data_IF_118022940642
#
_entry.id   IF_118022940642
#
_cell.length_a   1.000
_cell.length_b   1.000
_cell.length_c   1.000
_cell.angle_alpha   90.00
_cell.angle_beta   90.00
_cell.angle_gamma   90.00
#
_symmetry.space_group_name_H-M   'P 1'
#
loop_
_entity.id
_entity.type
_entity.pdbx_description
1 polymer ?
#
# COMPACT_ATOMS: atom_id res chain seq x y z
N UNK A 1 -55.71 5.51 19.01
CA UNK A 1 -55.52 6.03 17.63
C UNK A 1 -55.30 4.80 16.67
N UNK A 2 -55.85 4.85 15.49
CA UNK A 2 -55.82 3.30 14.40
C UNK A 2 -54.55 2.80 14.29
N UNK A 3 -54.23 1.55 13.78
CA UNK A 3 -53.08 1.27 13.50
C UNK A 3 -52.60 0.92 12.50
N UNK A 4 -53.66 1.45 11.44
CA UNK A 4 -53.29 1.84 10.02
C UNK A 4 -52.08 3.20 9.84
N UNK A 5 -52.34 3.93 10.54
CA UNK A 5 -51.94 5.67 10.79
C UNK A 5 -50.62 5.12 11.29
N UNK A 6 -50.09 4.47 11.92
CA UNK A 6 -49.15 4.17 12.83
C UNK A 6 -47.93 3.47 11.77
N UNK A 7 -48.65 2.68 10.72
CA UNK A 7 -47.96 1.90 9.91
C UNK A 7 -47.62 2.72 8.50
N UNK A 8 -48.67 3.68 8.01
CA UNK A 8 -48.18 4.37 7.05
C UNK A 8 -46.90 5.71 7.83
N UNK A 9 -46.86 5.97 9.06
CA UNK A 9 -46.22 6.98 9.34
C UNK A 9 -44.83 5.83 9.46
N UNK A 10 -44.50 4.94 9.95
CA UNK A 10 -43.55 4.16 10.20
C UNK A 10 -42.88 4.16 8.69
N UNK A 11 -43.77 3.41 7.58
CA UNK A 11 -43.37 3.10 6.04
C UNK A 11 -43.18 4.65 5.96
N UNK A 12 -43.33 6.01 5.95
CA UNK A 12 -42.76 6.82 5.54
C UNK A 12 -41.38 7.31 6.12
N UNK A 13 -41.27 7.20 7.39
CA UNK A 13 -40.02 6.90 8.15
C UNK A 13 -38.81 6.36 7.42
N UNK A 14 -39.30 5.24 7.11
CA UNK A 14 -38.39 4.04 6.87
C UNK A 14 -38.03 4.48 5.41
N UNK A 15 -38.75 5.17 4.71
CA UNK A 15 -38.30 5.71 3.29
C UNK A 15 -37.40 6.76 3.15
N UNK A 16 -37.38 7.68 3.91
CA UNK A 16 -36.71 8.91 4.64
C UNK A 16 -35.12 8.47 4.98
N UNK A 17 -35.44 7.66 5.87
CA UNK A 17 -34.22 7.10 6.54
C UNK A 17 -33.17 6.42 5.64
N UNK A 18 -33.68 5.55 4.81
CA UNK A 18 -32.83 4.74 3.56
C UNK A 18 -32.14 5.63 2.31
N UNK A 19 -32.21 6.81 2.54
CA UNK A 19 -31.97 8.21 1.46
C UNK A 19 -30.86 8.65 1.43
N UNK A 20 -29.99 8.34 2.38
CA UNK A 20 -29.31 9.29 2.54
C UNK A 20 -28.22 10.52 2.73
N UNK A 21 -29.78 11.42 2.33
CA UNK A 21 -29.49 13.09 1.98
C UNK A 21 -30.30 13.81 2.79
N UNK A 22 -29.38 14.36 3.47
CA UNK A 22 -29.90 16.10 3.54
C UNK A 22 -31.32 15.92 5.12
N UNK A 23 -30.26 15.84 6.53
CA UNK A 23 -31.14 15.83 7.10
C UNK A 23 -31.23 17.38 7.93
N UNK A 24 -31.05 18.59 7.47
CA UNK A 24 -31.14 20.17 8.53
C UNK A 24 -32.05 20.79 7.94
N UNK A 25 -32.54 20.86 6.91
CA UNK A 25 -33.46 21.79 6.35
C UNK A 25 -34.69 21.56 6.33
N UNK A 26 -35.39 20.64 6.90
CA UNK A 26 -37.12 19.66 7.19
C UNK A 26 -37.47 19.43 8.50
N UNK A 27 -36.37 19.80 9.62
CA UNK A 27 -36.60 19.46 11.02
C UNK A 27 -38.06 20.37 11.24
N UNK A 28 -38.23 21.34 10.80
CA UNK A 28 -39.05 22.73 11.46
C UNK A 28 -40.33 21.82 10.64
N UNK A 29 -41.30 21.39 9.61
CA UNK A 29 -42.15 20.73 9.13
C UNK A 29 -42.55 19.39 9.72
N UNK A 30 -41.10 18.80 10.59
CA UNK A 30 -41.82 17.48 10.83
C UNK A 30 -42.20 17.98 12.11
N UNK A 31 -41.80 19.01 13.19
CA UNK A 31 -42.44 19.22 14.20
C UNK A 31 -43.66 19.79 14.65
N UNK A 32 -44.06 20.15 13.03
CA UNK A 32 -45.44 20.87 12.66
C UNK A 32 -46.63 19.99 12.71
N UNK A 33 -46.15 18.61 12.32
CA UNK A 33 -46.96 17.75 11.94
C UNK A 33 -47.44 17.17 13.21
N UNK A 34 -46.91 17.21 14.67
CA UNK A 34 -46.91 16.53 15.80
C UNK A 34 -47.87 17.60 16.70
N UNK A 35 -48.05 18.77 16.40
CA UNK A 35 -48.59 19.91 17.03
C UNK A 35 -50.00 19.85 17.08
N UNK A 36 -50.13 19.75 15.44
CA UNK A 36 -51.35 19.72 15.11
C UNK A 36 -52.49 18.52 15.61
N UNK A 37 -52.10 17.59 16.09
CA UNK A 37 -52.89 16.64 16.03
C UNK A 37 -52.95 16.06 18.00
N UNK A 38 -52.62 16.57 18.85
CA UNK A 38 -52.44 16.51 20.22
C UNK A 38 -53.55 17.54 20.84
N UNK A 39 -55.34 17.61 21.18
CA UNK A 39 -55.75 18.19 22.30
C UNK A 39 -55.39 18.66 23.33
N UNK A 40 -54.76 19.89 23.93
CA UNK A 40 -53.90 20.07 24.67
C UNK A 40 -54.77 20.37 25.47
N UNK A 41 -55.99 19.93 26.04
CA UNK A 41 -56.56 19.96 27.42
C UNK A 41 -56.61 18.42 28.03
N UNK A 42 -56.31 17.44 27.97
CA UNK A 42 -56.92 16.23 28.73
C UNK A 42 -54.99 15.16 28.77
N UNK A 43 -54.13 15.48 29.66
CA UNK A 43 -53.61 14.58 30.66
C UNK A 43 -52.03 14.87 30.36
N UNK A 44 -51.78 15.55 31.94
CA UNK A 44 -50.37 16.18 32.30
C UNK A 44 -49.58 14.51 32.33
N UNK A 45 -49.70 13.57 32.62
CA UNK A 45 -49.47 11.92 32.31
C UNK A 45 -48.98 11.47 31.20
N UNK A 46 -49.24 12.11 30.09
CA UNK A 46 -48.88 11.43 28.23
C UNK A 46 -47.60 12.57 28.49
N UNK A 47 -47.95 13.85 28.78
CA UNK A 47 -46.64 14.55 27.77
C UNK A 47 -45.42 14.01 28.68
N UNK A 48 -45.11 13.26 29.79
CA UNK A 48 -44.01 13.23 30.46
C UNK A 48 -43.14 11.91 29.98
N UNK A 49 -44.46 11.34 29.81
CA UNK A 49 -44.35 9.71 29.18
C UNK A 49 -43.58 9.55 27.94
N UNK A 50 -44.38 10.75 26.72
CA UNK A 50 -43.83 11.38 25.52
C UNK A 50 -42.33 11.32 25.11
N UNK A 51 -42.35 12.14 26.18
CA UNK A 51 -40.98 13.27 26.33
C UNK A 51 -39.84 11.83 26.60
N UNK A 52 -40.28 11.22 27.64
CA UNK A 52 -39.40 9.96 28.21
C UNK A 52 -38.86 9.04 26.99
N UNK A 53 -40.35 8.85 26.18
CA UNK A 53 -40.17 7.76 24.74
C UNK A 53 -38.42 8.59 23.81
N UNK A 54 -39.00 10.06 23.75
CA UNK A 54 -38.19 10.70 22.42
C UNK A 54 -37.18 10.68 23.62
N UNK A 55 -36.66 10.52 24.37
CA UNK A 55 -35.32 10.84 25.35
C UNK A 55 -34.96 9.39 25.30
N UNK A 56 -35.48 7.78 25.41
CA UNK A 56 -35.08 6.67 25.61
C UNK A 56 -34.84 6.39 24.05
N UNK A 57 -35.59 7.12 23.03
CA UNK A 57 -35.20 7.02 21.49
C UNK A 57 -33.81 7.58 21.40
N UNK A 58 -33.86 8.19 21.49
CA UNK A 58 -32.32 9.47 21.19
C UNK A 58 -31.73 8.85 21.82
N UNK A 59 -31.58 8.31 23.28
CA UNK A 59 -30.63 7.56 24.06
C UNK A 59 -30.20 6.24 23.28
N UNK A 60 -30.85 5.85 22.16
CA UNK A 60 -31.14 4.49 21.66
C UNK A 60 -30.18 4.59 20.73
N UNK A 61 -30.56 5.68 20.02
CA UNK A 61 -30.13 6.06 18.40
C UNK A 61 -28.60 6.97 19.22
N UNK A 62 -28.36 7.58 19.99
CA UNK A 62 -26.89 7.84 20.10
C UNK A 62 -25.89 6.79 20.83
N UNK A 63 -26.50 6.06 21.55
CA UNK A 63 -26.11 4.19 21.69
C UNK A 63 -25.58 3.48 20.55
N UNK A 64 -26.59 3.62 20.01
CA UNK A 64 -26.51 2.73 18.92
C UNK A 64 -25.10 3.44 17.51
N UNK A 65 -25.22 4.68 17.34
CA UNK A 65 -24.13 5.16 17.09
C UNK A 65 -23.08 5.21 17.33
N UNK A 66 -22.84 5.45 19.16
CA UNK A 66 -21.36 4.64 19.66
C UNK A 66 -21.14 3.52 19.67
N UNK A 67 -22.10 2.29 19.10
CA UNK A 67 -21.72 1.00 19.12
C UNK A 67 -20.83 0.74 17.41
N UNK A 68 -21.26 1.87 16.89
CA UNK A 68 -20.93 1.76 15.43
C UNK A 68 -19.39 2.39 15.86
N UNK A 69 -18.62 2.45 16.73
CA UNK A 69 -17.58 3.19 16.87
C UNK A 69 -16.47 2.52 16.66
N UNK A 70 -15.64 2.83 15.23
CA UNK A 70 -14.50 1.79 15.18
C UNK A 70 -14.83 0.36 14.39
N UNK A 71 -14.60 0.83 13.52
CA UNK A 71 -14.96 -0.98 12.60
C UNK A 71 -13.85 -1.84 12.10
N UNK A 72 -12.53 -0.73 12.21
CA UNK A 72 -11.54 -1.35 12.29
C UNK A 72 -9.97 -0.49 12.72
N UNK A 73 -8.93 -0.85 12.72
CA UNK A 73 -7.89 -0.32 13.93
C UNK A 73 -6.98 0.53 12.94
N UNK A 74 -7.37 1.49 12.43
CA UNK A 74 -6.45 2.39 11.48
C UNK A 74 -5.01 3.00 12.02
N UNK A 75 -4.22 2.92 11.58
CA UNK A 75 -2.95 3.03 11.86
C UNK A 75 -1.80 3.55 10.58
N UNK A 76 -0.68 4.16 10.77
CA UNK A 76 0.08 4.96 9.35
C UNK A 76 1.70 5.11 10.27
N UNK A 77 2.75 5.46 9.50
CA UNK A 77 3.71 5.78 9.70
C UNK A 77 4.51 6.75 8.75
N UNK A 78 5.68 6.99 8.79
CA UNK A 78 6.75 7.23 8.16
C UNK A 78 7.48 6.96 8.15
N UNK A 79 7.63 6.22 6.60
CA UNK A 79 9.71 6.15 6.16
C UNK A 79 10.50 7.42 6.21
N UNK A 80 11.58 7.48 7.43
CA UNK A 80 12.32 8.25 7.38
C UNK A 80 13.61 7.75 7.94
N UNK A 81 14.38 6.71 7.41
CA UNK A 81 15.79 5.96 7.57
C UNK A 81 16.56 6.69 6.29
N UNK A 82 16.29 6.73 4.87
CA UNK A 82 16.68 6.99 3.73
C UNK A 82 16.79 8.22 3.63
N UNK A 83 16.46 8.51 2.09
CA UNK A 83 16.06 9.93 1.56
C UNK A 83 14.53 10.50 1.39
N UNK A 84 13.62 9.36 1.16
CA UNK A 84 12.41 8.97 1.04
C UNK A 84 11.65 9.27 2.24
N UNK A 85 11.02 10.32 2.30
CA UNK A 85 10.21 10.49 3.43
C UNK A 85 9.12 10.03 2.62
N UNK A 86 8.27 8.93 3.25
CA UNK A 86 6.27 8.03 2.94
C UNK A 86 6.01 7.55 3.70
N UNK A 87 4.88 8.21 3.71
CA UNK A 87 3.41 7.98 4.46
C UNK A 87 3.19 6.35 4.15
N UNK A 88 3.02 5.59 4.78
CA UNK A 88 2.96 4.03 4.70
C UNK A 88 1.40 3.60 5.78
N UNK A 89 0.27 3.42 4.93
CA UNK A 89 -1.11 3.22 6.01
C UNK A 89 -0.87 1.67 6.26
N UNK A 90 -1.98 1.08 6.88
CA UNK A 90 -1.86 -0.55 7.17
C UNK A 90 -3.51 -0.57 6.42
N UNK A 91 -4.25 0.37 5.61
CA UNK A 91 -5.09 0.31 4.28
C UNK A 91 -4.37 -0.32 2.90
N UNK A 92 -2.97 -0.54 2.96
CA UNK A 92 -2.35 -0.77 1.45
C UNK A 92 -2.62 0.45 0.35
N UNK A 93 -3.12 1.35 0.95
CA UNK A 93 -3.37 2.88 0.12
C UNK A 93 -2.02 4.13 0.52
N UNK A 94 -1.28 4.16 -0.49
CA UNK A 94 -0.61 5.53 -0.88
C UNK A 94 -0.94 6.61 -0.76
N UNK A 95 -1.77 7.05 0.02
CA UNK A 95 -2.63 8.27 0.09
C UNK A 95 -3.23 8.39 1.36
N UNK A 96 -3.25 9.68 2.23
CA UNK A 96 -4.45 9.85 3.31
C UNK A 96 -5.88 9.63 2.84
N UNK A 97 -7.10 9.41 3.17
CA UNK A 97 -8.23 9.35 3.26
C UNK A 97 -8.55 10.27 4.32
N UNK A 98 -7.56 9.94 5.46
CA UNK A 98 -7.65 10.96 6.78
C UNK A 98 -7.65 12.24 7.47
N UNK A 99 -8.88 13.00 7.69
CA UNK A 99 -8.34 14.02 8.49
C UNK A 99 -7.21 14.52 9.72
N UNK A 100 -6.25 13.06 10.12
CA UNK A 100 -5.10 13.19 11.00
C UNK A 100 -3.84 13.61 9.90
N UNK A 101 -3.90 13.09 8.60
CA UNK A 101 -2.62 13.17 7.95
C UNK A 101 -3.18 14.25 7.09
N UNK A 102 -3.96 14.75 6.85
CA UNK A 102 -4.10 15.75 5.99
C UNK A 102 -3.42 17.21 5.89
N UNK A 103 -2.73 17.28 4.84
CA UNK A 103 -2.28 18.60 4.93
C UNK A 103 -0.82 18.27 4.45
N UNK A 104 -0.29 17.25 4.85
CA UNK A 104 1.10 16.87 5.42
C UNK A 104 1.37 15.99 3.23
N UNK A 105 3.04 16.19 3.18
CA UNK A 105 3.83 15.67 2.24
C UNK A 105 3.50 14.11 2.28
N UNK A 106 2.92 13.26 1.28
CA UNK A 106 2.99 12.13 1.66
C UNK A 106 4.24 11.00 1.23
N UNK A 107 4.68 11.70 -0.41
CA UNK A 107 5.74 11.40 -0.70
C UNK A 107 7.17 12.65 -0.95
N UNK A 108 7.89 12.84 -0.01
CA UNK A 108 9.02 13.72 -0.20
C UNK A 108 10.14 13.37 -0.35
N UNK A 109 11.16 13.63 -1.57
CA UNK A 109 12.47 13.45 -1.87
C UNK A 109 12.89 14.58 -2.71
N UNK A 110 13.92 14.90 -2.19
CA UNK A 110 14.58 14.41 -0.88
C UNK A 110 14.16 15.20 -0.29
N UNK A 111 14.77 14.82 1.07
CA UNK A 111 14.05 15.22 2.55
C UNK A 111 14.28 17.05 2.78
N UNK A 112 13.07 17.63 2.79
CA UNK A 112 12.57 19.34 2.75
C UNK A 112 13.23 19.85 1.44
N UNK A 113 12.96 19.40 0.32
CA UNK A 113 12.26 19.67 -0.69
C UNK A 113 10.88 20.36 -0.78
N UNK A 114 9.68 19.80 -0.11
CA UNK A 114 8.30 20.44 -0.04
C UNK A 114 8.02 19.89 -1.86
N UNK A 115 8.41 19.03 -2.63
CA UNK A 115 8.08 18.27 -3.27
C UNK A 115 7.01 16.87 -3.09
N UNK A 116 5.83 16.81 -3.43
CA UNK A 116 4.76 15.94 -3.42
C UNK A 116 5.69 14.83 -4.47
N UNK A 117 5.60 13.91 -4.60
CA UNK A 117 5.60 12.72 -5.61
C UNK A 117 4.53 11.84 -5.75
N UNK A 118 3.79 11.58 -5.01
CA UNK A 118 2.53 11.12 -5.06
C UNK A 118 1.33 11.52 -4.71
N UNK A 119 0.41 11.36 -5.64
CA UNK A 119 -1.43 11.69 -5.28
C UNK A 119 -1.91 10.32 -5.19
N UNK A 120 -1.82 9.45 -5.36
CA UNK A 120 -2.40 8.52 -5.15
C UNK A 120 -1.78 6.95 -5.54
N UNK A 121 -1.76 5.91 -4.63
CA UNK A 121 -0.82 4.75 -5.06
C UNK A 121 -1.84 3.57 -4.77
N UNK A 122 -1.91 2.53 -4.98
CA UNK A 122 -2.37 0.98 -4.37
C UNK A 122 -2.30 -0.45 -5.29
N UNK A 123 -2.32 -1.51 -5.00
CA UNK A 123 -2.60 -2.35 -5.53
C UNK A 123 -4.28 -3.18 -5.36
N UNK A 124 -4.24 -3.65 -6.71
CA UNK A 124 -5.57 -4.35 -7.35
C UNK A 124 -5.28 -5.35 -7.81
N UNK A 125 -6.38 -6.39 -6.89
CA UNK A 125 -6.28 -7.95 -7.25
C UNK A 125 -7.55 -8.12 -7.61
N UNK A 126 -7.50 -8.49 -9.13
CA UNK A 126 -8.42 -9.55 -9.82
C UNK A 126 -8.51 -10.57 -9.93
N UNK A 127 -9.92 -11.40 -10.05
CA UNK A 127 -9.23 -12.99 -10.09
C UNK A 127 -10.72 -13.76 -10.14
N UNK A 128 -10.68 -14.90 -10.57
CA UNK A 128 -12.31 -15.84 -10.97
C UNK A 128 -12.37 -16.48 -10.00
N UNK A 129 -13.84 -16.11 -9.72
CA UNK A 129 -14.17 -17.01 -8.53
C UNK A 129 -14.64 -18.38 -8.88
N UNK A 130 -15.14 -19.28 -8.09
CA UNK A 130 -15.55 -21.04 -8.47
C UNK A 130 -17.12 -20.26 -8.87
N UNK A 131 -17.37 -19.44 -9.25
CA UNK A 131 -18.90 -19.24 -9.97
C UNK A 131 -18.59 -18.40 -11.51
N UNK A 132 -17.31 -18.77 -11.85
CA UNK A 132 -17.11 -18.12 -12.89
C UNK A 132 -17.18 -16.40 -12.70
N UNK A 133 -17.86 -16.20 -11.86
CA UNK A 133 -17.33 -14.23 -11.61
C UNK A 133 -16.24 -13.50 -11.74
N UNK A 134 -15.65 -12.26 -12.28
CA UNK A 134 -14.82 -11.92 -12.29
C UNK A 134 -14.82 -10.83 -11.30
N UNK A 135 -13.75 -10.36 -10.37
CA UNK A 135 -14.24 -9.93 -9.19
C UNK A 135 -12.56 -8.65 -8.92
N UNK A 136 -12.81 -7.76 -8.82
CA UNK A 136 -11.35 -6.66 -8.61
C UNK A 136 -11.97 -6.50 -7.16
N UNK A 137 -10.72 -6.44 -6.01
CA UNK A 137 -10.94 -5.70 -4.84
C UNK A 137 -9.23 -4.65 -5.12
N UNK A 138 -9.78 -3.16 -4.28
CA UNK A 138 -8.76 -2.57 -4.88
C UNK A 138 -8.55 -1.33 -3.65
N UNK A 139 -6.90 -1.46 -3.51
CA UNK A 139 -6.72 -0.55 -2.08
C UNK A 139 -6.48 1.20 -2.68
N UNK A 140 -6.55 1.48 -3.52
CA UNK A 140 -6.92 2.74 -4.47
C UNK A 140 -7.21 2.10 -5.56
N UNK A 141 -8.67 3.38 -5.91
CA UNK A 141 -9.03 3.79 -7.40
C UNK A 141 -10.01 5.05 -7.14
N UNK A 142 -9.40 5.81 -8.61
CA UNK A 142 -10.30 7.01 -8.90
C UNK A 142 -11.39 6.32 -9.86
N UNK A 143 -12.42 6.17 -9.11
CA UNK A 143 -13.72 5.87 -10.25
C UNK A 143 -14.60 7.34 -10.05
N UNK A 144 -15.49 7.46 -11.25
CA UNK A 144 -16.39 8.72 -11.51
C UNK A 144 -17.62 8.43 -10.24
N UNK A 145 -17.33 7.83 -8.92
CA UNK A 145 -18.21 7.74 -7.83
C UNK A 145 -17.23 8.14 -6.62
N UNK A 146 -16.00 8.28 -6.74
CA UNK A 146 -15.15 9.03 -5.64
C UNK A 146 -14.05 8.17 -5.85
N UNK A 147 -12.99 8.22 -4.88
CA UNK A 147 -11.67 7.69 -4.44
C UNK A 147 -12.62 6.08 -3.38
N UNK A 148 -12.68 5.12 -4.64
CA UNK A 148 -13.28 3.51 -3.69
C UNK A 148 -11.34 2.64 -3.59
N UNK A 149 -11.78 2.32 -1.90
CA UNK A 149 -11.07 0.96 -0.99
C UNK A 149 -11.76 0.41 -0.25
N UNK A 150 -11.83 -0.69 -0.34
CA UNK A 150 -12.18 -2.18 -0.13
C UNK A 150 -11.37 -3.38 0.89
N UNK A 151 -9.64 -2.52 0.64
CA UNK A 151 -8.79 -3.24 2.12
C UNK A 151 -9.40 -2.27 2.95
N UNK A 152 -9.32 -2.99 4.62
CA UNK A 152 -9.32 -2.67 5.13
C UNK A 152 -8.36 -3.13 6.55
N UNK A 153 -7.77 -2.87 7.69
CA UNK A 153 -7.41 -3.55 9.01
C UNK A 153 -8.40 -4.04 9.50
N UNK A 154 -7.68 -5.26 10.32
CA UNK A 154 -9.75 -5.49 10.96
C UNK A 154 -9.09 -4.80 12.24
N UNK A 155 -10.97 -5.09 13.33
CA UNK A 155 -10.54 -4.09 15.09
C UNK A 155 -9.70 -4.44 15.52
N UNK A 156 -8.88 -5.68 15.53
CA UNK A 156 -7.79 -6.33 16.50
C UNK A 156 -6.65 -5.27 17.09
N UNK A 157 -6.21 -5.01 17.69
CA UNK A 157 -5.43 -4.47 18.08
C UNK A 157 -3.51 -5.05 17.64
N UNK A 158 -3.18 -6.16 16.70
CA UNK A 158 -2.59 -6.09 15.76
C UNK A 158 -2.26 -6.12 14.71
N UNK A 159 -3.49 -5.59 14.28
CA UNK A 159 -3.78 -4.57 12.66
C UNK A 159 -3.63 -3.52 12.77
N UNK A 160 -2.37 -3.19 13.16
CA UNK A 160 -1.65 -1.91 13.03
C UNK A 160 -0.03 -1.94 12.31
N UNK A 161 0.47 -0.61 11.78
CA UNK A 161 1.64 -0.71 11.58
C UNK A 161 2.61 -1.26 12.68
N UNK A 162 2.81 -2.53 12.33
CA UNK A 162 4.47 -2.16 13.12
C UNK A 162 5.97 -1.85 12.58
N UNK A 163 6.61 -1.55 13.50
CA UNK A 163 8.18 -0.92 13.22
C UNK A 163 9.20 -1.83 13.61
N UNK A 164 10.10 -2.43 12.84
CA UNK A 164 10.87 -3.54 13.07
C UNK A 164 12.17 -2.62 12.67
N UNK A 165 13.49 -2.28 13.35
CA UNK A 165 14.82 -2.48 13.08
C UNK A 165 15.89 -3.66 12.61
N UNK A 166 16.21 -3.03 11.74
CA UNK A 166 17.27 -4.49 11.46
C UNK A 166 17.93 -5.60 12.32
N UNK A 167 17.58 -6.41 12.44
CA UNK A 167 18.63 -7.43 13.05
C UNK A 167 17.47 -7.42 14.74
N UNK A 168 16.36 -6.45 14.80
CA UNK A 168 15.12 -6.65 15.73
C UNK A 168 14.39 -7.89 15.68
N UNK A 169 13.83 -8.80 16.28
CA UNK A 169 12.55 -9.33 16.24
C UNK A 169 11.56 -9.15 17.18
N UNK A 170 10.02 -9.21 16.08
CA UNK A 170 8.89 -8.92 16.57
C UNK A 170 7.90 -9.96 16.31
N UNK A 171 6.93 -10.46 17.07
CA UNK A 171 5.84 -11.27 17.53
C UNK A 171 5.17 -10.98 16.58
N UNK A 172 4.52 -11.06 15.50
CA UNK A 172 3.20 -10.59 15.20
C UNK A 172 2.44 -12.02 14.31
N UNK A 173 1.21 -11.77 15.26
CA UNK A 173 0.35 -12.68 15.45
C UNK A 173 -0.17 -13.88 14.09
N UNK A 174 -0.08 -12.46 12.77
CA UNK A 174 -0.67 -12.85 11.83
C UNK A 174 0.81 -13.11 10.54
N UNK A 175 2.25 -13.29 11.22
CA UNK A 175 3.15 -13.27 10.30
C UNK A 175 3.35 -15.03 9.97
N UNK A 176 4.10 -15.28 9.10
CA UNK A 176 4.44 -16.64 8.83
C UNK A 176 5.97 -16.98 9.84
N UNK A 177 4.94 -18.06 10.36
CA UNK A 177 5.88 -18.50 11.33
C UNK A 177 6.11 -17.29 13.06
N UNK A 178 4.90 -17.10 13.18
CA UNK A 178 5.09 -16.20 14.32
C UNK A 178 6.34 -14.90 14.85
N UNK A 179 7.58 -14.86 14.40
CA UNK A 179 8.62 -13.97 14.14
C UNK A 179 8.77 -13.46 13.31
N UNK A 180 8.52 -12.42 13.11
CA UNK A 180 9.32 -11.48 11.91
C UNK A 180 10.75 -11.04 12.54
N UNK A 181 11.69 -10.87 11.60
CA UNK A 181 13.29 -10.25 12.00
C UNK A 181 13.39 -9.50 10.78
N UNK A 182 13.63 -8.24 11.32
CA UNK A 182 13.88 -7.40 11.09
C UNK A 182 15.18 -7.24 9.75
N UNK A 183 14.47 -6.40 8.33
CA UNK A 183 15.52 -6.73 7.44
C UNK A 183 16.17 -5.62 7.12
N UNK A 184 15.50 -4.57 6.87
CA UNK A 184 16.15 -2.86 6.37
C UNK A 184 16.64 -2.23 7.66
N UNK A 185 17.33 -1.12 7.61
CA UNK A 185 17.03 0.23 8.81
C UNK A 185 16.08 0.66 9.60
N UNK A 186 14.81 0.19 8.99
CA UNK A 186 13.04 0.50 9.19
C UNK A 186 12.05 -0.04 8.17
N UNK A 187 11.86 -1.29 8.81
CA UNK A 187 10.45 -2.09 7.99
C UNK A 187 9.30 -1.82 8.55
N UNK A 188 8.24 -1.56 7.81
CA UNK A 188 6.80 -2.09 8.51
C UNK A 188 6.30 -2.95 8.09
N UNK A 189 5.48 -3.45 8.72
CA UNK A 189 4.59 -4.45 8.72
C UNK A 189 2.87 -4.28 8.77
N UNK A 190 2.22 -4.39 7.75
CA UNK A 190 0.84 -4.52 8.04
C UNK A 190 -0.26 -5.55 7.77
N UNK A 191 -1.62 -5.84 7.72
CA UNK A 191 -2.48 -6.61 6.99
C UNK A 191 -3.38 -5.90 6.75
N UNK A 192 -4.13 -6.25 6.22
CA UNK A 192 -5.50 -5.77 5.73
C UNK A 192 -6.23 -6.96 4.94
N UNK A 193 -8.01 -7.07 4.67
CA UNK A 193 -8.30 -7.39 3.73
C UNK A 193 -9.20 -6.74 3.27
N UNK A 194 -10.43 -7.70 2.01
CA UNK A 194 -11.49 -7.41 1.62
C UNK A 194 -12.76 -8.04 2.53
N UNK A 195 -12.98 -8.50 3.18
CA UNK A 195 -14.10 -9.00 3.64
C UNK A 195 -14.57 -8.87 5.23
N UNK A 196 -13.63 -8.24 5.25
CA UNK A 196 -13.86 -7.46 7.13
C UNK A 196 -15.19 -6.93 6.91
N UNK A 197 -15.49 -5.90 8.08
CA UNK A 197 -17.22 -5.47 8.37
C UNK A 197 -16.79 -4.32 7.99
N UNK A 198 -16.02 -3.42 7.60
CA UNK A 198 -15.34 -2.48 7.24
C UNK A 198 -15.39 -2.67 5.78
N UNK A 199 -15.16 -3.31 5.50
CA UNK A 199 -14.80 -3.10 3.38
C UNK A 199 -16.19 -3.32 3.16
N UNK A 200 -17.04 -4.68 4.09
CA UNK A 200 -18.54 -4.88 3.18
C UNK A 200 -19.46 -3.81 3.59
N UNK A 201 -18.92 -2.16 4.06
CA UNK A 201 -19.77 -1.26 4.36
C UNK A 201 -19.59 -0.47 2.48
N UNK A 202 -18.53 -1.26 2.28
CA UNK A 202 -18.25 -0.38 0.55
C UNK A 202 -19.57 -0.60 -0.30
N UNK A 203 -19.83 0.45 -0.91
CA UNK A 203 -20.98 0.11 -2.11
C UNK A 203 -20.45 -0.89 -3.06
N UNK A 204 -21.31 -1.70 -3.70
CA UNK A 204 -21.39 -2.53 -5.03
C UNK A 204 -19.67 -3.48 -4.69
N UNK A 205 -18.98 -3.31 -3.43
CA UNK A 205 -17.82 -4.31 -3.13
C UNK A 205 -18.61 -5.56 -3.06
N UNK A 206 -17.99 -6.71 -4.00
CA UNK A 206 -17.90 -8.37 -3.89
C UNK A 206 -16.34 -8.51 -3.71
N UNK A 207 -16.12 -9.17 -2.06
CA UNK A 207 -15.00 -9.73 -1.65
C UNK A 207 -14.57 -11.12 -2.80
N UNK A 208 -13.49 -10.91 -3.21
CA UNK A 208 -12.79 -12.20 -3.44
C UNK A 208 -12.19 -12.83 -2.47
N UNK A 209 -12.08 -12.68 -1.14
CA UNK A 209 -12.00 -13.00 0.16
C UNK A 209 -10.24 -13.48 0.01
N UNK A 210 -9.66 -12.44 0.23
CA UNK A 210 -8.15 -12.07 0.52
C UNK A 210 -7.51 -11.43 1.44
N UNK A 211 -6.46 -11.88 2.32
CA UNK A 211 -5.88 -11.33 3.14
C UNK A 211 -4.78 -10.90 2.63
N UNK A 212 -3.74 -9.17 2.95
CA UNK A 212 -2.79 -9.40 2.44
C UNK A 212 -1.90 -8.67 3.08
N UNK A 213 -0.87 -9.33 3.62
CA UNK A 213 0.42 -9.18 4.42
C UNK A 213 1.29 -8.38 3.30
N UNK A 214 1.67 -6.69 4.10
CA UNK A 214 2.14 -5.99 3.00
C UNK A 214 3.60 -5.47 4.21
N UNK A 215 4.56 -5.34 3.41
CA UNK A 215 6.27 -5.10 4.21
C UNK A 215 6.60 -3.85 3.84
N UNK A 216 7.67 -3.21 4.09
CA UNK A 216 8.26 -2.31 3.36
C UNK A 216 9.07 -1.73 4.16
N UNK A 217 10.58 -1.78 3.33
CA UNK A 217 11.67 -1.48 3.84
C UNK A 217 12.12 -0.38 3.23
N UNK A 218 13.13 0.16 4.08
CA UNK A 218 14.10 1.29 3.83
C UNK A 218 15.46 0.99 4.10
N UNK A 219 15.87 1.91 3.68
CA UNK A 219 17.63 1.59 4.11
C UNK A 219 18.58 2.77 4.21
N UNK A 220 19.49 3.18 5.09
CA UNK A 220 20.07 4.72 5.49
C UNK A 220 21.16 5.17 4.41
N UNK A 221 21.91 3.83 3.76
CA UNK A 221 23.11 3.47 3.10
C UNK A 221 23.29 4.02 1.80
N UNK A 222 23.71 4.97 1.47
CA UNK A 222 23.86 5.91 -0.03
C UNK A 222 23.67 4.76 -0.83
N UNK A 223 23.33 3.38 -1.45
CA UNK A 223 23.66 2.82 -2.53
C UNK A 223 21.61 2.85 -2.76
N UNK A 224 20.82 3.32 -1.37
CA UNK A 224 19.74 2.43 -1.16
C UNK A 224 18.63 3.29 -0.81
N UNK A 225 19.54 4.82 0.03
CA UNK A 225 18.50 5.73 0.40
C UNK A 225 17.55 6.31 -0.56
N UNK A 226 17.53 6.03 -1.91
CA UNK A 226 16.86 6.24 -2.95
C UNK A 226 15.55 5.67 -3.17
N UNK A 227 15.57 4.62 -2.40
CA UNK A 227 14.62 3.66 -2.91
C UNK A 227 13.29 3.19 -1.95
N UNK A 228 12.13 2.39 -1.82
CA UNK A 228 11.32 2.25 -0.90
C UNK A 228 11.04 0.65 -2.01
N UNK A 229 11.21 -0.43 -0.85
CA UNK A 229 10.80 -2.06 -1.24
C UNK A 229 9.90 -2.35 -0.73
N UNK A 230 8.43 -2.33 -1.22
CA UNK A 230 7.24 -3.35 -0.28
C UNK A 230 7.59 -4.56 -0.91
N UNK A 231 6.75 -5.70 -0.35
CA UNK A 231 6.36 -7.27 -0.41
C UNK A 231 5.29 -7.19 -0.04
N UNK A 232 4.30 -7.73 -0.76
CA UNK A 232 2.92 -7.96 -0.39
C UNK A 232 2.48 -9.73 -0.99
N UNK A 233 2.07 -10.21 0.30
CA UNK A 233 1.80 -11.88 0.33
C UNK A 233 0.23 -11.56 0.02
N UNK A 234 -0.50 -12.01 -1.13
CA UNK A 234 -2.05 -12.32 -0.87
C UNK A 234 -2.20 -13.87 -0.99
N UNK A 235 -3.16 -13.56 -0.12
CA UNK A 235 -3.48 -15.17 0.60
C UNK A 235 -5.33 -15.44 -0.01
N UNK A 236 -5.41 -16.61 -0.07
CA UNK A 236 -7.18 -17.03 -0.49
C UNK A 236 -7.33 -17.33 0.64
N UNK A 237 -8.74 -16.75 1.25
CA UNK A 237 -9.09 -17.12 2.28
C UNK A 237 -10.39 -17.84 2.56
N UNK A 238 -11.24 -18.42 1.22
CA UNK A 238 -12.18 -18.89 1.26
C UNK A 238 -12.35 -19.51 0.37
N UNK A 239 -11.95 -19.34 -0.88
CA UNK A 239 -11.73 -20.36 -2.40
C UNK A 239 -11.02 -20.02 -2.89
N UNK A 240 -10.53 -21.00 -3.75
CA UNK A 240 -9.61 -21.42 -4.87
C UNK A 240 -9.91 -19.90 -5.78
N UNK A 241 -8.84 -19.56 -6.83
CA UNK A 241 -9.11 -18.07 -7.51
C UNK A 241 -8.20 -18.32 -8.41
N UNK A 242 -8.82 -18.80 -9.66
CA UNK A 242 -8.78 -18.82 -11.12
C UNK A 242 -7.98 -17.20 -11.99
N UNK A 243 -7.16 -17.50 -12.46
CA UNK A 243 -6.64 -15.91 -13.44
C UNK A 243 -6.27 -14.90 -12.48
N UNK A 244 -5.47 -15.20 -11.71
CA UNK A 244 -5.43 -13.97 -10.89
C UNK A 244 -4.42 -12.95 -11.15
N UNK A 245 -4.74 -11.89 -11.24
CA UNK A 245 -3.83 -10.46 -11.69
C UNK A 245 -3.54 -9.75 -10.73
N UNK A 246 -2.72 -9.22 -10.56
CA UNK A 246 -2.14 -8.07 -9.76
C UNK A 246 -1.96 -6.70 -10.40
N UNK A 247 -2.55 -5.58 -10.13
CA UNK A 247 -2.27 -4.44 -10.63
C UNK A 247 -1.48 -3.66 -9.77
N UNK A 248 -0.47 -2.77 -10.42
CA UNK A 248 -0.13 -1.29 -9.45
C UNK A 248 -0.65 -0.29 -9.97
N UNK A 249 -1.75 0.35 -9.09
CA UNK A 249 -2.44 1.46 -10.10
C UNK A 249 -1.67 2.78 -9.20
N UNK A 250 -1.04 3.77 -10.09
CA UNK A 250 -0.77 4.85 -9.52
C UNK A 250 -1.29 6.40 -9.88
N UNK A 251 -1.21 7.26 -9.64
CA UNK A 251 -1.53 8.58 -9.87
C UNK A 251 -0.27 9.60 -9.36
N UNK A 252 0.77 9.54 -9.91
CA UNK A 252 1.77 10.13 -9.28
C UNK A 252 1.25 11.74 -9.84
N UNK A 253 1.15 12.41 -8.47
CA UNK A 253 1.68 14.31 -8.61
C UNK A 253 2.77 14.19 -8.48
N UNK A 254 3.86 14.73 -9.12
CA UNK A 254 5.38 15.13 -8.98
C UNK A 254 5.18 16.36 -9.26
N UNK A 255 5.42 16.87 -8.30
CA UNK A 255 5.72 18.38 -7.82
C UNK A 255 5.72 19.51 -6.80
N UNK A 256 6.21 20.54 -6.91
CA UNK A 256 6.07 21.40 -5.50
C UNK A 256 5.07 21.68 -4.99
N UNK A 257 4.79 21.44 -3.74
CA UNK A 257 3.63 21.54 -2.98
C UNK A 257 3.27 22.75 -2.56
N UNK A 258 2.99 23.49 -3.18
CA UNK A 258 2.69 25.06 -2.48
C UNK A 258 1.14 25.32 -1.92
N UNK A 259 0.48 26.57 -1.79
CA UNK A 259 -0.41 26.62 -1.67
C UNK A 259 -1.43 26.10 -1.64
N UNK A 260 -1.44 25.82 -2.89
CA UNK A 260 -2.66 25.24 -3.87
C UNK A 260 -2.40 23.79 -3.95
N UNK A 261 -3.67 22.68 -3.32
CA UNK A 261 -3.41 21.34 -3.50
C UNK A 261 -3.44 20.75 -4.59
N UNK A 262 -4.11 21.08 -5.77
CA UNK A 262 -3.96 21.00 -7.12
C UNK A 262 -3.34 21.47 -8.14
N UNK A 263 -2.04 22.56 -8.00
CA UNK A 263 -1.70 22.74 -9.43
C UNK A 263 0.04 22.23 -9.78
N UNK A 264 0.51 21.03 -8.62
CA UNK A 264 1.43 20.82 -8.63
C UNK A 264 1.62 19.51 -9.36
N UNK A 265 0.75 18.93 -10.14
CA UNK A 265 0.10 17.32 -10.73
C UNK A 265 -0.33 18.26 -12.31
N UNK A 266 -0.75 19.11 -13.12
CA UNK A 266 -1.16 19.10 -13.78
C UNK A 266 -0.42 19.16 -15.44
N UNK A 267 1.00 18.82 -14.99
CA UNK A 267 2.19 19.12 -16.27
C UNK A 267 2.81 17.73 -15.77
N UNK A 268 2.37 16.49 -15.39
CA UNK A 268 3.03 14.97 -15.16
C UNK A 268 2.40 14.71 -16.55
N UNK A 269 3.33 13.26 -16.44
CA UNK A 269 3.35 13.02 -17.85
C UNK A 269 3.15 11.24 -17.20
N UNK A 270 3.07 10.08 -17.79
CA UNK A 270 3.88 8.61 -17.45
C UNK A 270 4.45 8.00 -18.52
N UNK A 271 5.57 7.72 -17.84
CA UNK A 271 6.65 6.75 -18.80
C UNK A 271 6.41 5.33 -18.62
N UNK A 272 6.57 4.10 -19.32
CA UNK A 272 6.78 3.08 -19.29
C UNK A 272 7.96 2.18 -20.06
N UNK A 273 8.92 1.89 -18.85
CA UNK A 273 10.17 1.22 -18.67
C UNK A 273 10.43 -0.27 -18.98
N UNK A 274 10.09 -1.00 -19.98
CA UNK A 274 9.94 -2.64 -20.42
C UNK A 274 10.57 -3.18 -20.18
N UNK A 275 12.42 -3.20 -19.90
CA UNK A 275 13.40 -3.71 -19.45
C UNK A 275 13.23 -3.27 -17.68
N UNK A 276 12.79 -3.06 -17.39
CA UNK A 276 12.82 -2.66 -15.90
C UNK A 276 11.73 -3.19 -15.29
N UNK A 277 10.67 -3.15 -16.08
CA UNK A 277 9.05 -3.16 -15.83
C UNK A 277 8.84 -2.40 -14.61
N UNK A 278 8.65 -1.16 -15.27
CA UNK A 278 8.79 -0.14 -14.19
C UNK A 278 7.92 0.74 -15.02
N UNK A 279 7.00 1.41 -14.53
CA UNK A 279 6.23 2.50 -14.43
C UNK A 279 6.78 3.54 -14.17
N UNK A 280 6.69 4.95 -14.44
CA UNK A 280 7.12 6.19 -13.59
C UNK A 280 6.13 8.01 -13.84
N UNK A 281 5.91 8.27 -13.15
CA UNK A 281 5.75 9.69 -13.15
C UNK A 281 6.41 10.77 -12.96
N UNK A 282 6.30 11.76 -14.23
CA UNK A 282 7.49 13.17 -14.64
C UNK A 282 7.21 13.99 -14.39
N UNK A 283 7.45 14.58 -14.01
CA UNK A 283 6.77 16.01 -13.89
C UNK A 283 7.79 16.91 -15.39
N UNK A 284 6.94 18.04 -16.08
CA UNK A 284 7.13 18.88 -17.08
C UNK A 284 8.33 19.95 -17.19
N UNK A 285 8.94 19.91 -17.74
CA UNK A 285 10.01 21.46 -17.35
C UNK A 285 9.47 22.25 -17.55
N UNK A 286 9.35 23.58 -16.52
CA UNK A 286 8.94 24.94 -16.76
C UNK A 286 7.58 25.06 -16.54
N UNK A 287 7.07 23.94 -15.60
CA UNK A 287 5.81 23.75 -15.78
C UNK A 287 4.83 24.83 -14.64
N UNK A 288 3.97 24.65 -13.96
CA UNK A 288 3.21 25.38 -13.24
C UNK A 288 3.98 25.72 -12.21
N UNK A 289 4.29 24.59 -11.41
CA UNK A 289 5.09 24.58 -10.02
C UNK A 289 6.67 24.92 -9.85
N UNK A 290 7.24 24.59 -11.43
CA UNK A 290 8.42 24.38 -11.77
C UNK A 290 9.27 23.39 -12.60
N UNK A 291 10.34 23.20 -12.40
CA UNK A 291 11.38 22.28 -12.35
C UNK A 291 11.31 21.22 -10.52
N UNK A 292 11.12 20.00 -11.28
CA UNK A 292 11.33 18.70 -9.77
C UNK A 292 12.89 18.43 -9.97
N UNK A 293 13.37 18.05 -8.52
CA UNK A 293 14.08 17.04 -8.58
C UNK A 293 14.23 15.93 -8.72
N UNK A 294 13.50 14.94 -8.95
CA UNK A 294 13.34 13.65 -9.19
C UNK A 294 11.63 13.35 -9.78
N UNK A 295 12.03 12.46 -11.17
CA UNK A 295 10.73 11.36 -11.27
C UNK A 295 10.24 10.47 -10.00
N UNK A 296 9.46 10.22 -10.35
CA UNK A 296 8.94 8.71 -9.40
C UNK A 296 8.77 7.41 -9.88
N UNK A 297 9.51 6.22 -9.67
CA UNK A 297 9.32 4.96 -10.25
C UNK A 297 8.76 3.87 -9.83
N UNK A 298 7.64 2.81 -10.29
CA UNK A 298 7.10 1.70 -9.67
C UNK A 298 7.86 0.68 -10.36
N UNK A 299 8.30 -0.46 -9.76
CA UNK A 299 9.12 -1.19 -10.27
C UNK A 299 8.56 -2.39 -9.98
N UNK A 300 8.15 -3.48 -10.62
CA UNK A 300 7.62 -4.86 -10.25
C UNK A 300 8.56 -5.71 -10.31
N UNK A 301 8.32 -6.65 -9.16
CA UNK A 301 8.89 -7.94 -9.40
C UNK A 301 8.05 -8.80 -8.95
N UNK A 302 7.76 -9.86 -10.09
CA UNK A 302 6.69 -10.98 -9.72
C UNK A 302 7.40 -12.04 -8.62
N UNK A 303 6.80 -12.93 -7.89
CA UNK A 303 7.79 -13.85 -7.30
C UNK A 303 6.54 -15.23 -7.15
N UNK A 304 6.63 -15.71 -7.06
CA UNK A 304 5.82 -17.16 -6.73
C UNK A 304 7.01 -18.24 -5.89
N UNK A 305 6.16 -18.33 -4.49
CA UNK A 305 6.92 -19.08 -3.40
C UNK A 305 8.56 -18.94 -3.25
N UNK A 306 8.78 -17.47 -3.11
CA UNK A 306 10.60 -16.98 -3.35
C UNK A 306 10.98 -17.50 -4.34
N UNK A 307 10.77 -18.21 -5.68
CA UNK A 307 10.90 -17.98 -6.78
C UNK A 307 10.86 -17.14 -7.78
N UNK A 308 12.02 -16.09 -8.23
CA UNK A 308 11.71 -15.03 -9.22
C UNK A 308 11.21 -15.93 -10.42
N UNK A 309 9.77 -15.32 -11.25
CA UNK A 309 8.70 -15.71 -12.14
C UNK A 309 10.14 -15.14 -13.34
N UNK A 310 10.05 -15.69 -14.45
CA UNK A 310 10.64 -15.51 -16.00
C UNK A 310 9.24 -14.36 -16.21
N UNK A 311 9.15 -13.14 -16.25
CA UNK A 311 8.86 -12.61 -17.23
C UNK A 311 8.08 -12.77 -18.16
N UNK A 312 8.69 -13.94 -18.64
CA UNK A 312 7.84 -14.02 -20.06
C UNK A 312 7.09 -15.16 -19.91
N UNK A 313 6.62 -15.45 -18.49
CA UNK A 313 5.67 -16.75 -18.51
C UNK A 313 4.67 -16.17 -17.85
N UNK A 314 4.18 -14.40 -17.35
CA UNK A 314 3.27 -14.07 -17.50
C UNK A 314 2.77 -13.04 -18.61
N UNK A 315 1.74 -12.61 -18.60
CA UNK A 315 0.93 -11.32 -19.39
C UNK A 315 1.31 -10.09 -18.69
N UNK A 316 1.83 -8.91 -19.41
CA UNK A 316 1.95 -7.49 -18.95
C UNK A 316 1.24 -6.82 -19.38
N UNK A 317 0.43 -5.79 -18.78
CA UNK A 317 -0.19 -4.78 -19.44
C UNK A 317 0.46 -3.48 -18.75
N UNK A 318 0.24 -2.37 -19.49
CA UNK A 318 0.22 -1.17 -19.25
C UNK A 318 -0.47 -0.64 -19.95
N UNK A 319 -1.52 0.41 -19.04
CA UNK A 319 -2.26 1.50 -19.86
C UNK A 319 -2.08 2.65 -18.92
N UNK A 320 -2.45 3.88 -19.34
CA UNK A 320 -2.39 5.39 -18.67
C UNK A 320 -3.66 6.18 -19.63
N UNK A 321 -4.44 7.00 -18.48
CA UNK A 321 -5.68 8.05 -19.16
C UNK A 321 -4.60 9.51 -19.23
N UNK A 322 -5.01 9.96 -20.73
CA UNK A 322 -4.86 11.28 -21.02
C UNK A 322 -5.50 12.35 -20.06
N UNK A 323 -6.70 11.96 -19.47
CA UNK A 323 -7.39 13.39 -19.07
C UNK A 323 -7.01 13.69 -17.20
N UNK A 324 -6.39 14.80 -16.95
CA UNK A 324 -6.62 14.88 -15.78
C UNK A 324 -7.76 15.82 -14.94
N UNK A 325 -8.93 14.80 -14.71
CA UNK A 325 -10.23 15.38 -13.85
C UNK A 325 -11.11 13.93 -13.75
N UNK A 326 -11.59 14.05 -13.26
CA UNK A 326 -12.84 13.20 -12.71
C UNK A 326 -13.76 12.74 -14.08
N UNK A 327 -13.48 11.30 -14.46
CA UNK A 327 -13.72 10.50 -13.49
C UNK A 327 -12.01 9.40 -14.07
N UNK A 328 -10.95 10.33 -14.67
CA UNK A 328 -9.73 9.73 -15.06
C UNK A 328 -10.01 8.47 -15.49
N UNK A 329 -11.57 8.14 -16.12
CA UNK A 329 -12.30 7.00 -16.08
C UNK A 329 -11.32 5.31 -15.85
N UNK A 330 -11.32 4.86 -14.71
CA UNK A 330 -11.12 3.60 -14.26
C UNK A 330 -12.31 2.95 -14.51
N UNK A 331 -12.33 1.43 -15.63
CA UNK A 331 -13.55 1.48 -15.81
C UNK A 331 -14.79 1.27 -13.72
N UNK A 332 -16.26 1.37 -13.91
CA UNK A 332 -16.71 1.23 -12.92
C UNK A 332 -16.66 -0.05 -12.15
N UNK A 333 -16.90 -1.11 -12.92
CA UNK A 333 -16.96 -2.38 -12.85
C UNK A 333 -15.84 -2.89 -13.02
N UNK A 334 -15.77 -4.33 -11.75
CA UNK A 334 -14.88 -5.16 -11.81
C UNK A 334 -14.29 -5.84 -13.06
N UNK A 335 -15.85 -6.43 -13.39
CA UNK A 335 -15.19 -6.90 -15.08
C UNK A 335 -14.69 -6.30 -16.30
N UNK A 336 -15.24 -5.48 -15.85
CA UNK A 336 -14.54 -4.16 -16.89
C UNK A 336 -12.93 -3.96 -16.65
N UNK A 337 -12.56 -4.02 -15.08
CA UNK A 337 -11.62 -3.37 -14.61
C UNK A 337 -10.45 -4.53 -15.20
N UNK A 338 -10.82 -5.80 -14.96
CA UNK A 338 -9.95 -7.13 -14.93
C UNK A 338 -10.36 -7.20 -16.50
N UNK A 339 -10.87 -7.18 -16.69
CA UNK A 339 -11.15 -7.39 -18.64
C UNK A 339 -10.01 -6.83 -19.32
N UNK A 340 -10.18 -4.90 -19.30
CA UNK A 340 -9.70 -3.65 -20.15
C UNK A 340 -8.57 -3.50 -19.46
N UNK A 341 -7.98 -3.47 -17.95
CA UNK A 341 -7.09 -3.08 -17.60
C UNK A 341 -5.81 -3.82 -16.80
N UNK A 342 -6.44 -5.33 -16.26
CA UNK A 342 -5.51 -6.21 -15.81
C UNK A 342 -5.29 -7.35 -16.80
N UNK A 343 -5.82 -8.10 -17.45
CA UNK A 343 -5.71 -8.87 -18.33
C UNK A 343 -5.78 -8.75 -19.66
N UNK A 344 -5.69 -7.61 -20.38
CA UNK A 344 -6.07 -7.40 -21.94
C UNK A 344 -4.38 -7.69 -22.32
N UNK A 345 -3.31 -7.76 -21.80
CA UNK A 345 -2.08 -8.11 -22.19
C UNK A 345 -1.67 -6.98 -23.22
N UNK A 346 -1.81 -5.25 -23.26
CA UNK A 346 -1.46 -4.32 -23.87
C UNK A 346 -0.96 -3.43 -23.51
N UNK A 347 0.49 -3.05 -24.49
CA UNK A 347 1.50 -2.32 -24.19
C UNK A 347 0.90 -0.64 -24.49
N UNK A 348 0.44 0.08 -24.03
CA UNK A 348 0.58 1.99 -24.48
C UNK A 348 1.91 2.43 -24.87
N UNK A 349 2.38 3.21 -25.59
CA UNK A 349 3.63 3.92 -25.77
C UNK A 349 3.50 5.31 -24.56
N UNK A 350 4.66 5.55 -24.30
CA UNK A 350 4.46 6.93 -23.31
C UNK A 350 3.55 7.85 -23.37
N UNK A 351 3.37 8.24 -22.83
CA UNK A 351 2.42 9.52 -22.60
C UNK A 351 2.87 10.70 -22.99
N UNK A 352 2.60 11.27 -24.58
CA UNK A 352 2.78 12.30 -24.93
C UNK A 352 3.03 13.48 -25.25
N UNK A 353 1.64 13.68 -23.98
CA UNK A 353 1.20 15.16 -23.08
C UNK A 353 1.46 15.19 -21.92
N UNK A 354 2.03 15.94 -21.33
CA UNK A 354 2.09 16.28 -19.79
C UNK A 354 0.47 17.52 -19.43
N UNK A 355 -0.41 16.56 -19.18
CA UNK A 355 -1.42 16.31 -18.86
C UNK A 355 -2.02 15.97 -17.51
N UNK A 356 -1.01 15.22 -16.58
CA UNK A 356 -1.52 14.66 -15.35
C UNK A 356 -0.88 12.97 -15.93
N UNK A 357 -0.55 12.59 -14.74
CA UNK A 357 0.08 11.09 -14.82
C UNK A 357 -0.74 9.78 -14.10
N UNK A 358 -1.20 8.90 -14.52
CA UNK A 358 -2.07 8.00 -14.06
C UNK A 358 -2.01 6.70 -14.72
N UNK A 359 -1.69 5.84 -14.21
CA UNK A 359 -1.44 4.71 -15.22
C UNK A 359 -1.57 3.39 -13.99
N UNK A 360 -1.91 2.08 -15.21
CA UNK A 360 -1.80 0.78 -14.25
C UNK A 360 -0.83 0.27 -14.82
N UNK A 361 0.11 -0.68 -14.27
CA UNK A 361 0.48 -1.76 -14.39
C UNK A 361 0.41 -3.07 -13.64
N UNK A 362 0.32 -4.15 -14.92
CA UNK A 362 -0.84 -5.43 -14.16
C UNK A 362 0.26 -6.38 -14.88
N UNK A 363 0.10 -7.59 -14.10
CA UNK A 363 0.70 -9.32 -14.73
C UNK A 363 -0.05 -9.53 -13.73
N UNK A 364 -0.18 -11.24 -15.08
CA UNK A 364 -0.69 -12.18 -14.45
C UNK A 364 -0.41 -13.02 -15.46
N UNK A 365 -1.62 -14.43 -15.60
CA UNK A 365 -2.32 -14.72 -14.74
C UNK A 365 -1.65 -15.68 -13.73
N UNK A 366 -2.00 -15.58 -12.49
CA UNK A 366 -1.74 -16.61 -11.35
C UNK A 366 -3.21 -17.26 -10.81
N UNK A 367 -2.78 -19.22 -10.78
CA UNK A 367 -4.14 -19.85 -9.98
C UNK A 367 -4.00 -20.08 -8.84
N UNK A 368 -4.56 -19.72 -7.13
CA UNK A 368 -4.38 -19.76 -6.03
C UNK A 368 -5.11 -20.42 -5.47
N UNK A 369 -4.86 -21.58 -5.08
CA UNK A 369 -5.68 -22.36 -4.25
C UNK A 369 -5.87 -22.24 -2.63
N UNK A 370 -7.15 -22.49 -2.23
CA UNK A 370 -7.38 -22.02 -1.04
C UNK A 370 -7.49 -24.01 -0.21
N UNK A 371 -6.32 -23.66 0.98
CA UNK A 371 -7.44 -24.94 1.67
C UNK A 371 -7.99 -24.80 3.13
N UNK A 372 -9.31 -25.19 3.19
CA UNK A 372 -10.18 -25.53 4.01
C UNK A 372 -9.29 -25.96 5.40
N UNK A 373 -8.71 -25.42 6.45
CA UNK A 373 -7.84 -25.61 7.42
C UNK A 373 -9.11 -26.74 8.37
N UNK A 374 -10.22 -26.66 8.34
CA UNK A 374 -11.13 -28.12 8.45
C UNK A 374 -11.01 -29.61 7.83
N UNK A 375 -10.16 -29.47 6.54
CA UNK A 375 -9.78 -30.72 5.62
C UNK A 375 -8.92 -30.84 5.44
N UNK A 376 -8.28 -32.17 6.43
CA UNK A 376 -6.67 -32.99 6.75
C UNK A 376 -5.81 -33.38 5.69
N UNK A 377 -7.14 -33.22 3.89
CA UNK A 377 -6.76 -34.08 3.26
C UNK A 377 -6.39 -33.20 2.04
N UNK A 378 -6.31 -31.85 2.17
CA UNK A 378 -5.42 -31.08 1.01
C UNK A 378 -3.66 -30.51 1.15
N UNK A 379 -3.50 -29.82 0.53
CA UNK A 379 -2.06 -29.19 0.15
C UNK A 379 -2.10 -27.89 1.23
N UNK A 380 -1.18 -26.82 1.58
CA UNK A 380 -1.31 -25.99 2.45
C UNK A 380 -1.86 -24.64 1.18
N UNK A 381 -2.67 -23.92 1.96
CA UNK A 381 -2.87 -22.80 0.97
C UNK A 381 -2.34 -21.77 0.74
N UNK A 382 -2.00 -21.53 -1.31
CA UNK A 382 -0.91 -20.95 -1.97
C UNK A 382 -0.91 -19.53 -1.56
N UNK A 383 0.53 -19.05 -1.75
CA UNK A 383 0.47 -17.49 -1.08
C UNK A 383 1.41 -16.85 -2.48
N UNK A 384 0.58 -16.02 -2.89
CA UNK A 384 1.56 -15.48 -3.91
C UNK A 384 1.64 -14.03 -3.38
N UNK A 385 3.80 -14.00 -4.16
CA UNK A 385 4.61 -12.76 -2.82
C UNK A 385 4.94 -12.34 -4.12
N UNK A 386 5.19 -10.85 -4.15
CA UNK A 386 5.35 -9.84 -5.43
C UNK A 386 6.12 -8.77 -4.48
N UNK A 387 7.22 -8.00 -5.31
CA UNK A 387 7.51 -6.56 -5.00
C UNK A 387 7.27 -5.83 -5.81
N UNK A 388 7.15 -4.58 -5.04
CA UNK A 388 7.38 -3.03 -5.50
C UNK A 388 8.08 -2.04 -4.90
N UNK A 389 9.24 -2.03 -6.17
CA UNK A 389 10.40 -0.80 -6.12
C UNK A 389 9.68 0.39 -6.05
N UNK A 390 9.67 1.62 -4.95
CA UNK A 390 9.15 2.84 -5.03
C UNK A 390 10.50 3.71 -5.44
N UNK A 391 11.19 4.19 -6.53
CA UNK A 391 12.40 4.37 -6.94
C UNK A 391 12.40 5.88 -6.49
N UNK A 392 13.36 6.51 -6.92
CA UNK A 392 13.71 7.99 -7.02
C UNK A 392 15.17 8.21 -7.53
N UNK A 393 15.19 9.24 -7.83
CA UNK A 393 16.68 9.86 -8.02
C UNK A 393 16.98 11.39 -8.98
N UNK A 394 18.13 11.95 -8.69
CA UNK A 394 18.46 12.98 -9.60
C UNK A 394 17.92 12.80 -10.89
N UNK A 395 17.38 13.81 -11.43
CA UNK A 395 16.06 13.87 -12.89
C UNK A 395 16.09 12.11 -13.20
N UNK A 396 15.46 11.66 -14.86
CA UNK A 396 15.17 10.68 -15.36
C UNK A 396 17.18 9.69 -15.31
N UNK A 397 17.63 10.06 -15.27
CA UNK A 397 18.98 9.14 -15.17
C UNK A 397 19.02 8.84 -13.62
N UNK A 398 19.03 9.32 -12.96
CA UNK A 398 18.77 8.96 -11.68
C UNK A 398 18.27 7.98 -11.16
N UNK A 399 16.93 7.91 -11.45
CA UNK A 399 15.53 7.25 -11.56
C UNK A 399 15.93 5.77 -12.19
N UNK A 400 16.73 5.91 -13.39
CA UNK A 400 16.96 4.77 -14.10
C UNK A 400 17.81 4.01 -14.07
N UNK A 401 19.34 4.67 -12.89
CA UNK A 401 20.26 4.06 -12.73
C UNK A 401 19.96 3.68 -11.25
N UNK A 402 19.09 3.72 -10.57
CA UNK A 402 18.70 3.16 -9.58
C UNK A 402 17.18 2.22 -9.30
N UNK A 403 17.07 2.30 -10.26
CA UNK A 403 16.04 1.38 -10.54
C UNK A 403 16.75 0.13 -11.40
N UNK A 404 18.24 0.40 -11.92
CA UNK A 404 19.23 -1.35 -12.30
C UNK A 404 19.84 -1.80 -11.14
N UNK A 405 19.89 -0.51 -10.55
CA UNK A 405 20.65 -1.27 -9.08
C UNK A 405 19.54 -1.81 -8.10
N UNK A 406 18.21 -1.61 -8.08
CA UNK A 406 16.95 -2.29 -7.08
C UNK A 406 17.22 -3.95 -8.02
N UNK A 407 16.84 -3.67 -9.80
CA UNK A 407 16.77 -4.99 -10.22
C UNK A 407 17.89 -6.20 -10.04
N UNK A 408 19.44 -5.35 -9.97
CA UNK A 408 20.27 -6.41 -9.57
C UNK A 408 20.16 -7.24 -8.18
N UNK A 409 20.21 -5.87 -7.30
CA UNK A 409 19.90 -6.31 -5.71
C UNK A 409 18.75 -7.57 -5.41
N UNK A 410 17.75 -7.49 -6.47
CA UNK A 410 16.84 -8.39 -6.26
C UNK A 410 17.70 -9.82 -6.92
N UNK A 411 17.60 -9.52 -8.01
CA UNK A 411 18.51 -10.79 -9.00
C UNK A 411 19.29 -11.57 -7.75
N UNK A 412 20.21 -10.62 -6.90
CA UNK A 412 20.79 -11.64 -5.97
C UNK A 412 20.42 -11.30 -4.24
N UNK A 413 19.00 -11.48 -4.46
CA UNK A 413 17.96 -11.41 -2.95
C UNK A 413 18.52 -10.65 -2.03
N UNK A 414 18.62 -9.61 -2.21
CA UNK A 414 19.39 -8.62 -1.56
C UNK A 414 20.72 -8.51 -0.77
N UNK A 415 21.44 -10.33 -1.47
CA UNK A 415 22.84 -9.76 -0.81
C UNK A 415 23.72 -9.09 -1.58
N UNK A 416 23.52 -7.85 -0.80
CA UNK A 416 25.17 -7.25 -0.77
C UNK A 416 26.14 -7.62 -1.11
N UNK A 417 27.26 -6.94 -1.75
CA UNK A 417 29.18 -6.92 -2.13
C UNK A 417 29.49 -7.01 -0.66
N UNK A 418 30.35 -7.99 0.18
CA UNK A 418 30.75 -8.25 1.34
C UNK A 418 32.54 -7.90 1.88
N UNK A 419 32.39 -7.19 2.51
CA UNK A 419 33.80 -7.08 3.41
C UNK A 419 34.53 -8.59 3.19
N UNK A 420 35.58 -8.78 3.05
CA UNK A 420 36.27 -9.73 2.74
C UNK A 420 36.48 -10.67 4.71
N UNK A 421 36.33 -11.58 4.82
CA UNK A 421 36.11 -12.59 6.29
C UNK A 421 36.80 -11.47 7.09
N UNK A 422 37.17 -11.52 8.24
CA UNK A 422 38.14 -10.74 9.32
C UNK A 422 39.03 -11.85 9.51
N UNK A 423 40.13 -11.09 9.24
CA UNK A 423 41.39 -12.58 9.11
C UNK A 423 41.65 -13.01 10.62
N UNK A 424 41.78 -13.94 10.74
CA UNK A 424 42.63 -15.11 11.75
C UNK A 424 44.00 -14.39 12.47
N UNK A 425 44.35 -13.53 13.28
CA UNK A 425 45.11 -13.74 14.06
C UNK A 425 45.48 -13.94 14.83
N UNK A 426 47.32 -13.95 14.75
CA UNK A 426 47.86 -14.92 16.11
C UNK A 426 48.65 -13.58 16.26
N UNK A 427 48.69 -13.39 17.75
CA UNK A 427 49.32 -11.65 18.45
C UNK A 427 50.33 -12.59 19.05
N UNK A 428 51.85 -12.15 19.24
CA UNK A 428 52.55 -12.73 19.68
C UNK A 428 53.12 -11.70 20.16
N UNK A 429 53.19 -11.74 21.75
CA UNK A 429 53.79 -10.54 22.29
C UNK A 429 55.14 -10.91 23.24
N UNK A 430 56.29 -9.73 22.54
CA UNK A 430 57.53 -10.06 23.50
C UNK A 430 57.72 -8.63 24.07
N UNK A 431 58.94 -8.20 24.48
CA UNK A 431 59.87 -7.65 25.34
C UNK A 431 59.62 -5.94 24.20
N UNK A 432 58.79 -5.15 24.60
CA UNK A 432 59.03 -3.89 24.03
C UNK A 432 58.36 -4.31 22.50
N UNK A 433 57.44 -5.25 21.87
CA UNK A 433 57.25 -5.64 20.65
C UNK A 433 55.97 -6.47 20.50
N UNK A 434 55.75 -6.58 19.43
CA UNK A 434 54.31 -7.09 19.18
C UNK A 434 54.28 -7.96 17.93
N UNK A 435 53.98 -9.21 17.55
CA UNK A 435 54.27 -9.43 16.42
C UNK A 435 53.06 -10.02 16.03
N UNK A 436 52.20 -9.74 14.63
CA UNK A 436 50.53 -10.15 13.74
C UNK A 436 51.37 -11.33 13.45
N UNK A 437 50.98 -12.60 13.53
CA UNK A 437 50.51 -13.22 12.23
C UNK A 437 49.28 -13.75 12.05
N UNK A 438 49.58 -13.28 10.41
CA UNK A 438 47.55 -13.93 9.81
C UNK A 438 48.32 -15.27 9.53
N UNK A 439 46.97 -16.20 9.72
CA UNK A 439 46.67 -17.83 9.93
C UNK A 439 46.74 -18.01 8.39
N UNK A 440 47.76 -18.53 7.76
CA UNK A 440 47.39 -18.34 6.08
C UNK A 440 46.68 -19.44 6.11
N UNK A 441 46.39 -20.78 7.02
CA UNK A 441 45.30 -22.04 6.53
C UNK A 441 43.57 -22.29 7.24
N UNK A 442 43.49 -20.69 7.34
CA UNK A 442 42.52 -20.65 7.64
C UNK A 442 40.92 -20.16 7.33
N UNK A 443 41.53 -18.99 6.69
CA UNK A 443 40.25 -18.52 5.53
C UNK A 443 41.28 -17.50 4.81
N UNK A 444 41.41 -17.99 3.53
CA UNK A 444 42.60 -16.90 2.72
C UNK A 444 41.62 -15.78 1.92
N UNK A 445 41.55 -14.60 3.20
CA UNK A 445 41.05 -13.54 3.03
C UNK A 445 41.39 -12.74 1.88
N UNK A 446 42.89 -13.47 1.33
CA UNK A 446 43.62 -12.15 0.21
C UNK A 446 42.56 -12.93 -1.24
N UNK A 447 42.10 -14.17 -0.97
CA UNK A 447 42.04 -14.45 -2.11
C UNK A 447 40.00 -14.76 -2.23
N UNK A 448 39.51 -14.53 -1.32
CA UNK A 448 38.05 -14.82 -0.80
C UNK A 448 37.57 -13.87 -2.25
N UNK A 449 36.58 -14.87 -2.63
CA UNK A 449 35.50 -14.14 -3.95
C UNK A 449 34.58 -13.97 -3.30
N UNK A 450 33.96 -12.67 -3.16
CA UNK A 450 32.22 -12.02 -3.21
C UNK A 450 31.73 -12.35 -4.56
N UNK A 451 30.45 -13.28 -4.24
CA UNK A 451 30.03 -13.82 -5.01
C UNK A 451 28.62 -12.85 -5.70
N UNK A 452 28.37 -11.63 -4.74
CA UNK A 452 27.64 -10.50 -5.16
C UNK A 452 28.17 -8.96 -5.51
N UNK A 453 29.45 -9.49 -5.71
CA UNK A 453 30.33 -7.92 -6.32
C UNK A 453 30.69 -7.83 -7.79
N UNK A 454 29.64 -6.74 -7.91
CA UNK A 454 29.49 -5.92 -9.41
C UNK A 454 30.36 -5.35 -10.34
N UNK A 455 31.84 -5.40 -9.59
CA UNK A 455 33.54 -4.95 -10.35
C UNK A 455 33.80 -6.04 -11.03
N UNK A 456 34.58 -5.22 -11.90
CA UNK A 456 35.82 -6.62 -12.78
C UNK A 456 36.39 -7.09 -11.47
N UNK A 457 37.22 -6.39 -10.74
CA UNK A 457 38.19 -6.90 -9.37
C UNK A 457 37.75 -8.55 -9.24
N UNK A 458 39.11 -9.19 -9.70
CA UNK A 458 39.28 -10.81 -9.24
C UNK A 458 38.80 -11.11 -7.33
N UNK A 459 39.45 -10.16 -7.04
CA UNK A 459 39.10 -10.19 -5.56
C UNK A 459 38.84 -8.83 -4.37
N UNK A 460 38.00 -8.55 -3.39
CA UNK A 460 37.28 -7.19 -2.45
C UNK A 460 38.81 -7.40 -1.38
N UNK A 461 39.59 -8.04 -1.54
CA UNK A 461 40.83 -7.61 -0.49
C UNK A 461 41.84 -6.46 -0.79
N UNK A 462 42.01 -5.46 -0.52
CA UNK A 462 42.89 -4.27 -0.29
C UNK A 462 44.31 -4.14 0.53
N UNK A 463 44.01 -4.84 1.46
CA UNK A 463 45.05 -4.98 2.53
C UNK A 463 44.83 -5.14 3.37
N UNK A 464 45.58 -5.53 4.49
CA UNK A 464 45.25 -5.29 6.22
C UNK A 464 45.55 -3.91 6.46
N UNK A 465 44.55 -3.66 7.65
CA UNK A 465 45.04 -2.30 8.63
C UNK A 465 44.61 -2.80 9.72
N UNK A 466 45.94 -2.08 10.53
CA UNK A 466 46.47 -1.93 12.12
C UNK A 466 45.94 -1.13 12.63
N UNK A 467 44.94 -0.96 13.70
CA UNK A 467 44.75 -0.14 14.28
C UNK A 467 45.63 -0.19 16.23
N UNK A 468 46.11 0.57 16.56
CA UNK A 468 46.78 0.86 17.99
C UNK A 468 45.88 1.78 18.38
N UNK A 469 45.70 1.60 19.74
CA UNK A 469 44.79 2.83 20.24
C UNK A 469 46.21 2.94 20.86
N UNK A 470 45.94 4.24 22.22
CA UNK A 470 46.83 4.79 23.22
C UNK A 470 45.89 5.43 24.59
N UNK A 471 44.44 4.58 25.00
CA UNK A 471 43.89 4.49 25.84
C UNK A 471 45.08 4.42 27.05
#
# INVERSE_FOLDING_TARGET
MNKVRMLTLWLKLNKYLSSGLFLINKWDKLMQISSSTIDEQKNGLNHSRIRLLYVILLLFISVSNRVFSQEYNFDFKYHNAGDIRLLVTNEGTLFPNWESVRGLINCEFPPNSNEEHIGEAGIWIGGITPGGDTLVSSTSSWNPWGNIKEFYPTAEPWDTVWVVTRGDTAYIPYWPGEEYIGFSDQDFVCRYNDYNPASLTVPDHNPLYVDVIQTSYAWSSELLNEMIVFTFYVIPTKWDLEGVYITYWADPNVGYRSTSLSDFSQDDYSLYFDDLKMGAGVDAPGGFDGDTYSPIGFQIFPRLADELLAAESINWTFDYNESQGPPGVTPAYDNEKYRDLMANGQRKEDQASPTGSHFVLSFGPYDLNYKDPDDATDADTDTLIFRVGLVMGEGLEGLVKNAERLKQLEMNDFEAPFAPPNPTVDVITSNHAVDFKWDKNKEIVETYIDPYRGDSAAVPFEGYRLYKSTY
#
